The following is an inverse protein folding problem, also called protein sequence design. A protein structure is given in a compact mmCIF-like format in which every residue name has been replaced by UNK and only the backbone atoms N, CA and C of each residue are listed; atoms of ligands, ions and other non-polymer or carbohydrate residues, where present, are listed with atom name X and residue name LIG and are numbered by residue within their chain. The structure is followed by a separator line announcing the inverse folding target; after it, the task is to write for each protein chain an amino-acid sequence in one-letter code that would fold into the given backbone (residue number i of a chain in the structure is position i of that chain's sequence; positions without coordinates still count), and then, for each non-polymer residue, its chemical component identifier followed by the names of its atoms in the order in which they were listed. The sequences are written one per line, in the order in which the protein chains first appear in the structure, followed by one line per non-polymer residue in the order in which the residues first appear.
data_IF_568281430281
#
_entry.id   IF_568281430281
#
_cell.length_a   1.000
_cell.length_b   1.000
_cell.length_c   1.000
_cell.angle_alpha   90.00
_cell.angle_beta   90.00
_cell.angle_gamma   90.00
#
_symmetry.space_group_name_H-M   'P 1'
#
loop_
_entity.id
_entity.type
_entity.pdbx_description
1 polymer ?
#
# COMPACT_ATOMS: atom_id res chain seq x y z
N UNK A 1 -15.10 -18.90 9.47
CA UNK A 1 -14.03 -19.23 8.60
C UNK A 1 -13.47 -18.13 8.06
N UNK A 2 -13.14 -16.86 9.16
CA UNK A 2 -12.53 -15.66 9.44
C UNK A 2 -11.05 -15.86 9.99
N UNK A 3 -10.94 -16.94 10.64
CA UNK A 3 -9.94 -17.43 11.50
C UNK A 3 -8.28 -17.87 10.87
N UNK A 4 -8.46 -18.96 9.62
CA UNK A 4 -7.56 -19.71 9.01
C UNK A 4 -6.90 -17.97 8.00
N UNK A 5 -7.49 -17.49 7.24
CA UNK A 5 -6.43 -16.19 6.67
C UNK A 5 -6.07 -15.30 7.41
N UNK A 6 -6.16 -14.67 8.82
CA UNK A 6 -5.91 -14.20 9.46
C UNK A 6 -4.40 -14.67 10.07
N UNK A 7 -4.81 -15.92 10.17
CA UNK A 7 -3.23 -16.71 11.12
C UNK A 7 -2.13 -17.12 9.98
N UNK A 8 -2.53 -17.19 8.76
CA UNK A 8 -1.64 -17.24 7.65
C UNK A 8 -1.60 -15.65 6.92
N UNK A 9 -2.05 -14.62 6.92
CA UNK A 9 -1.45 -13.76 6.93
C UNK A 9 -0.66 -13.11 7.95
N UNK A 10 -0.70 -13.08 9.48
CA UNK A 10 -0.13 -13.13 10.41
C UNK A 10 1.44 -13.73 10.53
N UNK A 11 1.20 -14.56 9.90
CA UNK A 11 2.64 -16.00 9.52
C UNK A 11 3.33 -14.98 8.72
N UNK A 12 2.78 -14.36 7.29
CA UNK A 12 3.42 -13.86 6.21
C UNK A 12 4.18 -12.47 6.83
N UNK A 13 3.33 -11.90 7.83
CA UNK A 13 3.95 -10.31 8.20
C UNK A 13 5.20 -10.67 9.17
N UNK A 14 4.99 -11.69 9.87
CA UNK A 14 6.05 -11.81 11.39
C UNK A 14 7.44 -12.59 10.49
N UNK A 15 7.21 -13.51 9.62
CA UNK A 15 8.10 -13.94 8.75
C UNK A 15 8.80 -13.03 8.09
N UNK A 16 8.68 -12.27 7.62
CA UNK A 16 8.52 -10.73 6.70
C UNK A 16 9.95 -10.41 7.67
N UNK A 17 9.43 -9.58 9.11
CA UNK A 17 10.08 -9.08 9.79
C UNK A 17 11.24 -9.79 10.59
N UNK A 18 11.23 -10.86 10.73
CA UNK A 18 12.01 -11.93 10.87
C UNK A 18 13.15 -12.14 9.71
N UNK A 19 12.74 -11.83 8.34
CA UNK A 19 13.99 -12.44 7.83
C UNK A 19 14.29 -11.20 7.02
N UNK A 20 13.78 -9.99 7.21
CA UNK A 20 14.26 -8.79 6.13
C UNK A 20 14.52 -8.07 7.40
N UNK A 21 16.25 -7.73 6.69
CA UNK A 21 17.27 -6.86 7.85
C UNK A 21 16.74 -5.68 8.12
N UNK A 22 16.95 -5.12 9.03
CA UNK A 22 16.84 -3.47 9.41
C UNK A 22 15.23 -2.74 9.57
N UNK A 23 14.38 -3.95 9.17
CA UNK A 23 13.16 -4.00 9.62
C UNK A 23 12.49 -4.20 10.66
N UNK A 24 12.32 -3.11 11.74
CA UNK A 24 11.45 -2.73 13.10
C UNK A 24 9.87 -3.35 12.85
N UNK A 25 8.88 -2.88 11.87
CA UNK A 25 7.92 -3.66 12.00
C UNK A 25 7.40 -3.77 10.82
N UNK A 26 6.19 -4.50 10.71
CA UNK A 26 5.23 -4.43 9.62
C UNK A 26 3.91 -4.92 9.59
N UNK A 27 3.07 -4.25 8.68
CA UNK A 27 0.99 -4.00 9.21
C UNK A 27 0.27 -4.29 8.04
N UNK A 28 -0.45 -5.35 7.68
CA UNK A 28 -1.52 -5.11 7.11
C UNK A 28 -2.85 -4.17 7.46
N UNK A 29 -2.80 -3.04 7.23
CA UNK A 29 -4.11 -2.32 7.21
C UNK A 29 -5.01 -2.61 5.97
N UNK A 30 -6.84 -2.49 6.55
CA UNK A 30 -7.37 -2.60 5.58
C UNK A 30 -8.12 -0.61 4.65
N UNK A 31 -8.31 -1.12 3.61
CA UNK A 31 -8.75 0.32 3.19
C UNK A 31 -9.59 0.95 4.20
N UNK A 32 -10.36 1.00 5.13
CA UNK A 32 -11.05 1.86 6.13
C UNK A 32 -10.23 2.07 7.35
N UNK A 33 -8.80 1.44 7.29
CA UNK A 33 -8.21 2.32 8.59
C UNK A 33 -8.14 1.32 9.77
N UNK A 34 -8.48 -0.12 9.65
CA UNK A 34 -8.58 -1.36 10.79
C UNK A 34 -7.00 -2.11 10.41
N UNK A 35 -6.11 -2.39 11.28
CA UNK A 35 -5.36 -3.52 11.22
C UNK A 35 -6.23 -4.84 11.20
N UNK A 36 -5.55 -5.41 10.16
CA UNK A 36 -5.86 -6.63 9.40
C UNK A 36 -4.92 -8.05 10.50
N UNK A 37 -3.66 -7.10 10.18
CA UNK A 37 -2.24 -8.04 10.51
C UNK A 37 -1.38 -7.53 11.35
N UNK A 38 -0.66 -7.76 11.93
CA UNK A 38 0.46 -7.16 12.53
C UNK A 38 1.58 -7.96 12.92
N UNK A 39 2.99 -7.67 13.01
CA UNK A 39 4.19 -8.09 13.45
C UNK A 39 4.20 -8.26 14.60
N UNK A 40 5.13 -9.17 15.45
CA UNK A 40 4.97 -9.16 16.85
C UNK A 40 5.44 -7.87 17.68
N UNK A 41 5.57 -7.32 18.70
CA UNK A 41 6.18 -6.41 19.79
C UNK A 41 5.19 -4.98 19.33
N UNK A 42 4.00 -5.27 18.68
CA UNK A 42 3.62 -3.83 18.14
C UNK A 42 2.34 -3.67 19.19
N UNK A 43 2.81 -2.71 20.21
CA UNK A 43 1.62 -2.62 21.17
C UNK A 43 0.23 -2.51 20.68
N UNK A 44 -0.72 -2.36 21.36
CA UNK A 44 -2.12 -2.11 21.01
C UNK A 44 -2.16 -0.74 20.64
N UNK A 45 -1.96 0.31 20.81
CA UNK A 45 -1.95 1.31 21.42
C UNK A 45 -1.26 2.05 19.72
N UNK A 46 -0.57 1.64 19.74
CA UNK A 46 0.30 1.95 18.46
C UNK A 46 0.13 1.28 17.17
N UNK A 47 -0.48 0.08 17.25
CA UNK A 47 -1.12 -0.34 15.91
C UNK A 47 -2.08 0.62 15.41
N UNK A 48 -3.37 1.18 16.24
CA UNK A 48 -4.34 1.79 16.13
C UNK A 48 -3.69 3.30 15.20
N UNK A 49 -2.84 3.95 15.87
CA UNK A 49 -2.11 4.92 14.90
C UNK A 49 -1.38 4.48 14.14
N UNK A 50 -0.96 3.64 13.77
CA UNK A 50 -0.05 3.13 12.45
C UNK A 50 -1.24 3.17 11.53
N UNK A 51 -2.13 1.82 11.88
CA UNK A 51 -3.72 2.24 11.38
C UNK A 51 -4.11 3.24 10.62
N UNK A 52 -4.34 4.24 11.35
CA UNK A 52 -4.80 5.62 10.78
C UNK A 52 -4.13 5.87 10.25
N UNK A 53 -2.81 6.48 10.75
CA UNK A 53 -1.23 7.47 9.27
C UNK A 53 -1.22 6.64 7.96
N UNK A 54 -1.30 5.35 7.99
CA UNK A 54 -1.26 4.50 6.90
C UNK A 54 -2.60 4.64 6.17
N UNK A 55 -3.23 4.85 6.16
CA UNK A 55 -4.88 4.61 5.74
C UNK A 55 -4.96 6.02 4.99
N UNK A 56 -4.75 7.05 6.26
CA UNK A 56 -4.73 8.22 6.03
C UNK A 56 -3.26 9.01 4.45
N UNK A 57 -2.96 8.36 4.57
CA UNK A 57 -0.92 8.54 3.94
C UNK A 57 -1.85 7.80 2.51
N UNK A 58 -2.35 6.89 2.50
CA UNK A 58 -2.70 5.96 1.16
C UNK A 58 -3.73 6.57 0.50
N UNK A 59 -4.95 7.60 1.36
CA UNK A 59 -5.47 8.25 1.09
C UNK A 59 -5.51 9.33 0.29
N UNK A 60 -4.01 9.91 0.64
CA UNK A 60 -3.61 11.35 0.00
C UNK A 60 -2.67 10.97 -1.04
N UNK A 61 -2.26 9.77 -1.53
CA UNK A 61 -1.46 8.93 -2.45
C UNK A 61 -2.83 8.91 -3.90
N UNK A 62 -3.51 8.17 -3.24
CA UNK A 62 -4.75 8.54 -4.36
C UNK A 62 -5.32 9.63 -4.67
N UNK A 63 -5.87 10.36 -3.69
CA UNK A 63 -5.88 11.98 -4.40
C UNK A 63 -4.66 12.32 -5.31
N UNK A 64 -3.81 11.79 -5.05
CA UNK A 64 -2.52 13.06 -5.59
C UNK A 64 -2.59 12.28 -7.03
N UNK A 65 -2.56 10.85 -7.31
CA UNK A 65 -2.79 9.87 -8.03
C UNK A 65 -3.75 10.20 -8.93
N UNK A 66 -4.87 10.48 -8.76
CA UNK A 66 -6.31 11.35 -9.22
C UNK A 66 -6.15 12.69 -9.81
N UNK A 67 -5.40 13.30 -9.27
CA UNK A 67 -5.13 15.26 -9.47
C UNK A 67 -4.20 14.71 -11.10
N UNK A 68 -3.01 14.32 -10.63
CA UNK A 68 -2.02 13.76 -11.75
C UNK A 68 -2.42 13.01 -12.89
N UNK A 69 -3.66 11.98 -12.99
CA UNK A 69 -3.80 11.02 -13.84
C UNK A 69 -3.20 9.73 -14.21
N UNK A 70 -2.59 9.71 -13.03
CA UNK A 70 -1.04 9.09 -13.05
C UNK A 70 -1.81 7.27 -12.62
N UNK A 71 -2.55 7.03 -12.74
CA UNK A 71 -3.79 6.08 -12.46
C UNK A 71 -3.34 6.04 -10.79
N UNK A 72 -3.20 4.17 -10.59
CA UNK A 72 -3.16 3.95 -9.15
C UNK A 72 -1.80 4.65 -8.55
N UNK A 73 -1.94 4.72 -7.40
CA UNK A 73 -0.68 4.76 -6.37
C UNK A 73 -0.10 2.99 -6.19
N UNK A 74 1.04 3.01 -6.19
CA UNK A 74 1.71 1.42 -5.36
C UNK A 74 2.83 1.78 -4.42
N UNK A 75 3.32 2.96 -4.76
CA UNK A 75 3.99 3.13 -3.16
C UNK A 75 3.92 4.38 -2.61
N UNK A 76 4.20 4.70 -1.50
CA UNK A 76 4.55 5.63 -0.84
C UNK A 76 6.01 5.17 0.04
N UNK A 77 6.72 6.38 0.44
CA UNK A 77 7.59 6.50 1.44
C UNK A 77 7.74 7.81 1.82
N UNK A 78 8.20 7.77 3.52
CA UNK A 78 8.40 8.86 4.05
C UNK A 78 10.17 8.56 5.23
N UNK A 79 10.62 9.17 4.94
CA UNK A 79 11.43 9.53 5.42
C UNK A 79 11.77 10.60 6.62
N UNK A 80 12.19 9.92 7.55
CA UNK A 80 12.66 10.48 8.93
C UNK A 80 13.66 10.28 9.57
N UNK A 81 14.51 11.11 10.65
CA UNK A 81 15.96 11.35 10.86
C UNK A 81 16.13 9.74 11.54
N UNK A 82 15.05 9.44 12.28
CA UNK A 82 15.13 8.22 13.19
C UNK A 82 14.51 6.57 12.10
N UNK A 83 14.38 6.68 11.23
CA UNK A 83 13.45 5.73 10.51
C UNK A 83 12.64 5.82 8.90
N UNK A 84 12.51 5.27 8.38
CA UNK A 84 11.53 5.04 7.13
C UNK A 84 10.16 4.37 7.46
N UNK A 85 9.31 5.01 6.81
CA UNK A 85 7.57 4.18 6.66
C UNK A 85 7.71 4.15 5.55
N UNK A 86 7.32 3.05 4.58
CA UNK A 86 7.30 2.50 3.32
C UNK A 86 5.58 1.74 3.44
N UNK A 87 4.85 2.81 2.09
CA UNK A 87 3.46 1.84 2.40
C UNK A 87 3.48 1.39 1.22
N UNK A 88 2.51 0.15 0.63
CA UNK A 88 2.59 -0.57 -0.36
C UNK A 88 1.13 -1.25 -0.72
N UNK A 89 0.41 -0.51 -1.35
CA UNK A 89 -0.88 -1.09 -1.93
C UNK A 89 -1.18 -2.42 -2.49
N UNK A 90 -2.20 -3.26 -1.47
CA UNK A 90 -2.87 -4.47 -1.85
C UNK A 90 -3.14 -4.58 -3.12
N UNK A 91 -3.48 -5.93 -3.86
CA UNK A 91 -5.03 -5.61 -4.99
C UNK A 91 -6.31 -5.66 -4.27
N UNK A 92 -6.57 -5.76 -2.41
CA UNK A 92 -8.15 -5.83 -2.26
C UNK A 92 -8.37 -4.81 -1.95
N UNK A 93 -6.86 -2.98 -1.65
CA UNK A 93 -7.66 -1.78 -1.28
C UNK A 93 -7.03 -1.69 -0.12
N UNK A 94 -6.56 -3.20 0.75
CA UNK A 94 -5.52 -2.68 1.90
C UNK A 94 -4.11 -2.09 1.66
N UNK A 95 -3.47 -1.80 3.05
CA UNK A 95 -1.66 -1.40 2.47
C UNK A 95 -0.90 -2.65 3.91
N UNK A 96 0.31 -2.45 2.83
CA UNK A 96 1.00 -3.13 3.75
C UNK A 96 1.83 -1.54 3.66
N UNK A 97 2.15 -1.75 5.42
CA UNK A 97 2.98 -0.42 6.17
C UNK A 97 4.40 -1.11 6.96
N UNK A 98 5.40 -0.25 6.69
CA UNK A 98 6.79 -1.15 6.76
C UNK A 98 7.41 0.13 7.51
N UNK A 99 7.82 -0.58 8.57
CA UNK A 99 9.00 0.97 9.40
C UNK A 99 10.16 0.34 9.39
N UNK A 100 11.07 1.04 8.97
CA UNK A 100 12.48 0.04 8.98
C UNK A 100 13.50 1.18 9.41
N UNK A 101 14.77 1.09 9.99
CA UNK A 101 16.08 1.80 10.44
C UNK A 101 16.17 2.66 9.08
N UNK A 102 16.81 3.55 9.57
CA UNK A 102 16.86 5.13 8.40
C UNK A 102 18.08 4.50 7.68
N UNK A 103 19.12 3.80 7.75
CA UNK A 103 20.15 3.21 7.37
C UNK A 103 20.04 1.84 6.45
N UNK A 104 18.50 1.50 6.72
CA UNK A 104 18.49 -0.01 5.40
C UNK A 104 18.55 -0.09 4.20
N UNK A 105 18.86 -1.05 3.36
CA UNK A 105 18.59 -1.53 2.20
C UNK A 105 17.47 -1.13 1.76
N UNK A 106 17.04 -0.05 1.54
CA UNK A 106 15.75 0.57 0.66
C UNK A 106 14.98 -0.31 -0.26
N UNK A 107 16.07 -0.58 -1.18
CA UNK A 107 15.75 -1.71 -2.50
C UNK A 107 15.40 -3.22 -2.15
N UNK A 108 16.30 -3.56 -1.54
CA UNK A 108 15.87 -5.01 -0.88
C UNK A 108 14.55 -5.31 0.11
N UNK A 109 14.40 -4.04 0.71
CA UNK A 109 12.97 -3.84 1.73
C UNK A 109 11.61 -3.41 0.82
N UNK A 110 12.30 -3.25 -0.34
CA UNK A 110 10.89 -2.66 -0.92
C UNK A 110 10.62 -3.71 -1.79
N UNK A 111 11.74 -4.85 -2.78
CA UNK A 111 11.86 -6.03 -3.20
C UNK A 111 10.66 -7.25 -2.19
N UNK A 112 11.26 -6.95 -0.91
CA UNK A 112 10.62 -7.83 -0.30
C UNK A 112 9.25 -7.80 0.12
N UNK A 113 9.25 -6.67 0.34
CA UNK A 113 7.94 -5.94 0.23
C UNK A 113 6.83 -6.45 -0.82
N UNK A 114 7.26 -6.14 -2.30
CA UNK A 114 6.22 -6.70 -3.07
C UNK A 114 6.17 -8.12 -3.17
N UNK A 115 7.35 -8.81 -2.71
CA UNK A 115 6.68 -10.59 -2.82
C UNK A 115 5.77 -10.75 -1.78
N UNK A 116 5.70 -9.71 -0.59
CA UNK A 116 4.84 -10.19 1.10
C UNK A 116 3.28 -9.31 0.21
N UNK A 117 3.04 -8.74 -0.86
CA UNK A 117 1.85 -7.43 -1.54
C UNK A 117 1.15 -9.03 -2.07
N UNK A 118 2.18 -9.53 -2.93
CA UNK A 118 1.64 -10.58 -3.65
C UNK A 118 0.94 -11.95 -2.57
N UNK A 119 1.46 -12.21 -1.90
CA UNK A 119 1.23 -13.37 -0.76
C UNK A 119 -0.14 -13.16 -0.13
N UNK A 120 -0.07 -11.78 0.36
CA UNK A 120 -0.77 -11.28 1.37
C UNK A 120 -2.47 -10.73 -0.01
N UNK A 121 -2.25 -10.75 -0.93
CA UNK A 121 -3.02 -10.29 -2.02
C UNK A 121 -4.17 -11.54 -2.26
N UNK A 122 -3.26 -12.70 -2.44
CA UNK A 122 -4.00 -14.13 -2.35
C UNK A 122 -4.89 -14.95 -1.23
N UNK A 123 -4.00 -14.50 -0.18
CA UNK A 123 -4.73 -14.81 1.20
C UNK A 123 -5.71 -14.10 1.25
N UNK A 124 -6.41 -12.03 1.05
CA UNK A 124 -7.55 -11.74 0.96
C UNK A 124 -8.16 -11.49 -0.14
N UNK A 125 -7.28 -11.81 -1.05
CA UNK A 125 -8.89 -11.63 -2.45
C UNK A 125 -9.97 -13.43 -2.32
N UNK A 126 -9.60 -14.10 -2.10
CA UNK A 126 -10.70 -14.93 -1.31
C UNK A 126 -11.70 -14.59 -0.28
N UNK A 127 -11.36 -13.76 0.34
CA UNK A 127 -12.38 -13.42 1.62
C UNK A 127 -13.37 -12.75 0.64
N UNK A 128 -12.77 -11.89 -0.17
CA UNK A 128 -13.69 -11.19 -0.79
C UNK A 128 -14.32 -11.72 -2.34
N UNK A 129 -14.02 -13.07 -2.41
CA UNK A 129 -14.92 -13.37 -3.43
C UNK A 129 -16.17 -14.07 -2.79
N UNK A 130 -15.99 -14.50 -1.45
CA UNK A 130 -17.30 -14.72 -0.50
C UNK A 130 -18.41 -14.28 0.05
N UNK A 131 -17.95 -13.01 -0.28
CA UNK A 131 -19.06 -11.47 -0.33
C UNK A 131 -19.69 -10.44 -1.88
N UNK A 132 -19.49 -11.94 -2.40
CA UNK A 132 -20.80 -11.43 -3.70
C UNK A 132 -22.03 -11.34 -3.56
N UNK A 133 -22.53 -10.24 -3.26
CA UNK A 133 -24.07 -9.68 -3.50
C UNK A 133 -24.79 -9.96 -4.55
N UNK A 134 -25.81 -10.55 -4.88
CA UNK A 134 -26.42 -11.35 -5.93
C UNK A 134 -26.94 -10.62 -6.82
N UNK A 135 -26.05 -10.69 -7.75
CA UNK A 135 -26.25 -9.66 -8.92
C UNK A 135 -27.96 -8.26 -9.35
N UNK A 136 -27.14 -7.32 -9.23
CA UNK A 136 -27.51 -5.83 -9.95
C UNK A 136 -26.34 -6.29 -11.38
N UNK A 137 -27.25 -5.87 -12.14
CA UNK A 137 -26.44 -5.40 -13.66
C UNK A 137 -26.57 -4.13 -13.59
N UNK A 138 -25.88 -3.07 -13.60
CA UNK A 138 -26.18 -1.51 -13.75
C UNK A 138 -26.67 -1.87 -14.96
N UNK A 139 -27.85 -0.45 -15.73
CA UNK A 139 -28.51 -0.11 -16.87
C UNK A 139 -27.28 0.73 -18.21
N UNK A 140 -27.63 0.21 -19.17
CA UNK A 140 -26.38 0.58 -20.12
C UNK A 140 -26.37 1.67 -20.23
N UNK A 141 -25.73 2.98 -19.75
CA UNK A 141 -25.63 4.17 -19.96
C UNK A 141 -24.70 4.16 -21.46
N UNK A 142 -25.26 4.11 -22.55
CA UNK A 142 -24.42 4.36 -23.73
C UNK A 142 -23.72 5.59 -24.16
N UNK A 143 -22.62 6.20 -23.24
CA UNK A 143 -21.93 7.52 -23.65
C UNK A 143 -20.43 7.29 -23.79
N UNK A 144 -20.06 6.94 -25.31
CA UNK A 144 -19.20 6.69 -25.70
C UNK A 144 -18.09 8.17 -25.51
N UNK A 145 -17.60 8.27 -24.36
CA UNK A 145 -16.24 9.16 -23.91
C UNK A 145 -15.39 8.85 -25.21
N UNK A 146 -14.61 9.66 -25.93
CA UNK A 146 -13.88 9.57 -26.84
C UNK A 146 -12.57 9.59 -25.88
N UNK A 147 -11.97 8.38 -26.48
CA UNK A 147 -10.47 7.96 -25.80
C UNK A 147 -9.28 9.11 -25.39
N UNK A 148 -8.92 9.60 -24.17
CA UNK A 148 -8.18 10.65 -24.31
C UNK A 148 -6.96 10.00 -24.31
N UNK A 149 -6.03 11.00 -25.21
CA UNK A 149 -4.86 10.64 -25.98
C UNK A 149 -3.56 10.48 -24.33
N UNK A 150 -3.28 9.55 -24.57
CA UNK A 150 -2.05 9.49 -23.30
C UNK A 150 -1.47 10.90 -23.75
N UNK A 151 -0.84 11.37 -22.26
CA UNK A 151 0.19 12.17 -22.64
C UNK A 151 1.37 12.65 -23.53
N UNK A 152 1.29 12.50 -24.73
CA UNK A 152 2.70 12.57 -25.60
C UNK A 152 2.58 13.96 -25.51
N UNK A 153 3.67 14.87 -24.83
CA UNK A 153 3.58 16.06 -24.91
C UNK A 153 4.57 16.89 -24.12
N UNK A 154 5.39 15.68 -23.11
CA UNK A 154 6.20 16.64 -22.38
C UNK A 154 7.70 15.92 -22.05
N UNK A 155 7.80 16.22 -23.98
CA UNK A 155 9.25 16.07 -24.03
C UNK A 155 9.79 17.41 -24.25
N UNK A 156 11.13 17.54 -22.83
CA UNK A 156 12.25 18.53 -23.21
C UNK A 156 11.46 20.37 -23.07
N UNK A 157 11.27 20.34 -21.91
CA UNK A 157 12.06 21.85 -21.77
C UNK A 157 13.22 21.31 -20.22
N UNK A 158 14.46 21.61 -20.94
CA UNK A 158 15.71 21.66 -20.39
C UNK A 158 15.83 23.11 -19.67
N UNK A 159 15.24 23.42 -18.19
CA UNK A 159 15.31 24.48 -17.81
C UNK A 159 15.88 24.10 -16.73
N UNK A 160 17.30 24.65 -15.77
CA UNK A 160 18.06 24.20 -15.02
C UNK A 160 17.70 25.28 -14.18
N UNK A 161 17.20 24.65 -12.89
CA UNK A 161 16.92 25.38 -11.32
C UNK A 161 18.26 25.81 -11.31
N UNK A 162 17.17 27.64 -10.84
CA UNK A 162 17.95 28.35 -10.65
C UNK A 162 18.58 27.62 -8.73
N UNK A 163 20.22 27.91 -8.72
CA UNK A 163 20.46 27.68 -7.43
C UNK A 163 20.16 28.54 -5.95
N UNK A 164 19.12 28.81 -5.43
CA UNK A 164 19.28 29.52 -4.17
C UNK A 164 17.87 27.97 -3.07
N UNK A 165 18.91 27.67 -2.15
CA UNK A 165 18.55 27.87 -1.00
C UNK A 165 19.72 27.17 0.06
#
# INVERSE_FOLDING_TARGET
MSGAYRQDLNWLVSDFTARVPDVAHAAVISADGVPLSLSDGIPPYFAEQLAAITSGLASLMQGAARIFEAGLPTQGLVEMEGGLMIIKAISDGSSLCVLAAPDCDTELVAYEMSVLVEAAGEVLSPALRGASPGGMTPPSMGGRRPPISPLQGAAAKTAAPPSRW
#
